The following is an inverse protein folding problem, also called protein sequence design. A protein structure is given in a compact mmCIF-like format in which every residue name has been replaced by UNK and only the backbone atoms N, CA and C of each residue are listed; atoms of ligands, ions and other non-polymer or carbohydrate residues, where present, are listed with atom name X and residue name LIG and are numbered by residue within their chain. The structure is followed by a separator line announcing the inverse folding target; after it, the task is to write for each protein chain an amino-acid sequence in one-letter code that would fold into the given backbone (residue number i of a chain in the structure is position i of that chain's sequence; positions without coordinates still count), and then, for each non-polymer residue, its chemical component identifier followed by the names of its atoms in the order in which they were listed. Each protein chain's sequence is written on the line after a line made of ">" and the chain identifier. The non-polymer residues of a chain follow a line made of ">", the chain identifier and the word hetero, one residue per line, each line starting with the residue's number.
data_IF_089112486432
#
_entry.id   IF_089112486432
#
_cell.length_a   1.000
_cell.length_b   1.000
_cell.length_c   1.000
_cell.angle_alpha   90.00
_cell.angle_beta   90.00
_cell.angle_gamma   90.00
#
_symmetry.space_group_name_H-M   'P 1'
#
loop_
_entity.id
_entity.type
_entity.pdbx_description
1 polymer ?
#
# COMPACT_ATOMS: atom_id res chain seq x y z
N UNK A 1 8.96 4.93 -11.11
CA UNK A 1 8.44 5.85 -11.51
C UNK A 1 9.30 7.54 -11.47
N UNK A 2 10.03 8.18 -12.61
CA UNK A 2 11.11 8.97 -11.92
C UNK A 2 11.20 9.73 -10.41
N UNK A 3 10.12 9.84 -9.69
CA UNK A 3 10.37 10.33 -8.59
C UNK A 3 10.13 9.96 -7.43
N UNK A 4 9.82 8.22 -7.19
CA UNK A 4 10.03 7.22 -6.07
C UNK A 4 10.79 6.31 -5.97
N UNK A 5 11.48 5.51 -5.17
CA UNK A 5 11.88 4.31 -5.03
C UNK A 5 10.95 3.34 -4.57
N UNK A 6 11.04 1.88 -5.27
CA UNK A 6 10.25 0.97 -4.34
C UNK A 6 11.52 0.07 -4.10
N UNK A 7 10.90 -0.51 -2.51
CA UNK A 7 11.15 -1.18 -2.10
C UNK A 7 10.21 -2.38 -1.11
N UNK A 8 10.63 -3.72 -1.01
CA UNK A 8 9.96 -4.87 -0.41
C UNK A 8 10.44 -4.99 0.82
N UNK A 9 10.05 -5.37 1.82
CA UNK A 9 10.23 -5.11 3.23
C UNK A 9 9.79 -6.62 4.16
N UNK A 10 9.85 -7.21 4.54
CA UNK A 10 9.25 -7.58 6.09
C UNK A 10 8.69 -7.17 6.85
N UNK A 11 7.68 -6.44 7.62
CA UNK A 11 7.20 -6.31 8.59
C UNK A 11 7.06 -7.01 9.76
N UNK A 12 8.08 -8.09 10.52
CA UNK A 12 8.15 -9.14 11.46
C UNK A 12 6.80 -9.03 12.74
N UNK A 13 6.62 -7.72 12.80
CA UNK A 13 4.91 -8.04 13.70
C UNK A 13 4.03 -7.40 13.16
N UNK A 14 3.96 -6.94 11.43
CA UNK A 14 2.40 -6.69 10.92
C UNK A 14 1.46 -5.63 11.29
N UNK A 15 0.72 -5.56 10.55
CA UNK A 15 -0.15 -4.53 11.04
C UNK A 15 -1.21 -4.96 11.91
N UNK A 16 -1.68 -3.89 13.09
CA UNK A 16 -2.53 -3.63 14.49
C UNK A 16 -3.87 -4.16 13.67
N UNK A 17 -4.34 -5.46 14.10
CA UNK A 17 -5.99 -6.09 13.98
C UNK A 17 -7.06 -5.49 15.02
N UNK A 18 -6.38 -5.10 16.33
CA UNK A 18 -7.52 -4.75 17.42
C UNK A 18 -6.62 -4.80 18.73
N UNK A 19 -7.21 -4.32 19.49
CA UNK A 19 -6.29 -4.22 21.03
C UNK A 19 -7.44 -4.80 22.53
N UNK A 20 -6.54 -5.92 23.07
CA UNK A 20 -7.42 -7.02 23.76
C UNK A 20 -6.69 -7.31 24.76
N UNK A 21 -7.22 -7.09 26.29
CA UNK A 21 -6.49 -7.49 27.17
C UNK A 21 -5.12 -6.86 27.86
N UNK A 22 -5.08 -5.49 27.24
CA UNK A 22 -3.91 -4.62 27.04
C UNK A 22 -3.02 -4.96 25.94
N UNK A 23 -2.65 -5.88 25.43
CA UNK A 23 -2.05 -6.08 24.08
C UNK A 23 -2.12 -5.84 22.72
N UNK A 24 -1.74 -5.33 21.64
CA UNK A 24 -2.08 -5.48 20.42
C UNK A 24 -2.13 -6.72 19.47
N UNK A 25 -3.26 -6.61 19.29
CA UNK A 25 -2.98 -7.91 18.26
C UNK A 25 -2.93 -7.45 16.91
N UNK A 26 -2.14 -8.38 16.42
CA UNK A 26 -1.22 -7.96 15.09
C UNK A 26 -1.51 -9.20 14.26
N UNK A 27 -1.06 -8.90 12.67
CA UNK A 27 -1.39 -9.85 12.12
C UNK A 27 -0.31 -11.02 11.85
N UNK A 28 0.76 -11.06 12.25
CA UNK A 28 2.23 -11.80 12.40
C UNK A 28 2.99 -10.97 10.84
N UNK A 29 3.95 -11.78 10.83
CA UNK A 29 5.10 -11.22 9.58
C UNK A 29 4.41 -10.85 8.23
N UNK A 30 4.65 -9.88 7.36
CA UNK A 30 3.77 -9.84 6.55
C UNK A 30 4.78 -9.05 5.45
N UNK A 31 4.77 -9.49 4.10
CA UNK A 31 5.41 -8.45 3.16
C UNK A 31 4.80 -7.63 2.91
N UNK A 32 5.51 -6.37 2.67
CA UNK A 32 5.32 -4.85 2.29
C UNK A 32 5.88 -3.91 1.50
N UNK A 33 5.39 -3.31 0.63
CA UNK A 33 6.03 -2.62 -0.39
C UNK A 33 6.10 -1.02 0.41
N UNK A 34 7.30 -0.45 0.21
CA UNK A 34 8.18 0.82 0.78
C UNK A 34 8.08 1.72 -0.55
N UNK A 35 7.46 2.68 -0.68
CA UNK A 35 7.19 3.40 -1.92
C UNK A 35 8.03 5.10 -1.23
N UNK A 36 9.56 5.16 -1.62
CA UNK A 36 10.34 6.14 -0.69
C UNK A 36 10.01 7.05 -2.23
N UNK A 37 9.40 8.57 -1.44
CA UNK A 37 9.35 9.84 -2.46
C UNK A 37 10.87 10.35 -2.12
N UNK A 38 11.23 10.76 -3.21
CA UNK A 38 12.96 11.47 -3.38
C UNK A 38 12.30 13.18 -3.35
N UNK A 39 13.09 13.36 -2.52
CA UNK A 39 13.26 15.11 -2.53
C UNK A 39 12.25 15.85 -1.29
N UNK A 40 11.40 14.94 -0.67
CA UNK A 40 10.42 14.92 -0.12
C UNK A 40 10.49 15.24 1.24
N UNK A 41 11.46 15.51 1.94
CA UNK A 41 11.86 16.43 3.37
C UNK A 41 11.06 17.52 3.35
N UNK A 42 10.65 18.62 3.09
CA UNK A 42 10.17 19.79 2.93
C UNK A 42 8.79 19.74 2.22
N UNK A 43 8.33 18.37 1.95
CA UNK A 43 6.81 18.48 1.55
C UNK A 43 5.72 19.19 2.77
N UNK A 44 4.89 19.78 1.88
CA UNK A 44 3.95 20.47 2.78
C UNK A 44 2.94 19.42 3.69
N UNK A 45 2.66 19.55 5.06
CA UNK A 45 1.74 19.46 5.89
C UNK A 45 0.59 18.94 5.14
N UNK A 46 -0.48 19.95 4.68
CA UNK A 46 -1.38 19.52 3.52
C UNK A 46 -1.39 18.26 2.51
N UNK A 47 -0.10 17.95 1.94
CA UNK A 47 -0.12 16.88 1.10
C UNK A 47 0.24 15.57 2.16
N UNK A 48 0.16 15.79 3.25
CA UNK A 48 0.31 14.38 4.34
C UNK A 48 -1.13 13.91 4.54
N UNK A 49 -1.94 15.91 4.87
CA UNK A 49 -2.91 15.18 5.11
C UNK A 49 -3.95 14.92 4.44
N UNK A 50 -3.61 15.03 3.02
CA UNK A 50 -4.41 14.57 1.77
C UNK A 50 -4.18 12.89 1.95
N UNK A 51 -3.17 12.29 2.47
CA UNK A 51 -2.59 11.36 1.56
C UNK A 51 -2.99 10.42 3.13
N UNK A 52 -3.42 11.18 4.62
CA UNK A 52 -3.89 10.09 5.68
C UNK A 52 -5.56 9.86 5.21
N UNK A 53 -5.85 11.24 4.42
CA UNK A 53 -7.54 11.40 4.32
C UNK A 53 -7.37 9.82 3.33
N UNK A 54 -6.79 9.59 2.35
CA UNK A 54 -6.67 8.67 1.70
C UNK A 54 -6.65 7.42 2.45
N UNK A 55 -5.65 7.34 3.11
CA UNK A 55 -5.84 5.96 4.04
C UNK A 55 -6.96 5.52 4.95
N UNK A 56 -7.62 6.74 5.09
CA UNK A 56 -8.80 6.29 6.54
C UNK A 56 -9.65 6.34 6.11
N UNK A 57 -9.68 6.56 4.49
CA UNK A 57 -11.39 6.91 3.95
C UNK A 57 -11.07 5.18 2.89
N UNK A 58 -10.11 4.58 3.09
CA UNK A 58 -10.23 3.21 2.22
C UNK A 58 -11.35 2.42 2.70
N UNK A 59 -12.73 2.04 2.78
CA UNK A 59 -13.40 1.13 2.96
C UNK A 59 -12.82 0.45 3.38
N UNK A 60 -13.92 -0.01 4.69
CA UNK A 60 -13.48 -1.12 6.09
C UNK A 60 -13.81 -2.47 5.69
N UNK A 61 -14.17 -2.67 4.12
CA UNK A 61 -14.74 -3.91 3.78
C UNK A 61 -13.94 -4.48 2.65
N UNK A 62 -14.10 -6.00 2.41
CA UNK A 62 -13.43 -6.69 1.41
C UNK A 62 -13.84 -6.64 0.33
N UNK A 63 -14.61 -5.50 -0.36
CA UNK A 63 -15.05 -5.14 -1.31
C UNK A 63 -14.36 -4.20 -2.48
N UNK A 64 -12.73 -4.18 -2.35
CA UNK A 64 -11.99 -2.65 -3.30
C UNK A 64 -10.99 -4.03 -3.43
N UNK A 65 -10.78 -4.05 -4.63
CA UNK A 65 -9.48 -3.74 -5.54
C UNK A 65 -8.34 -3.02 -5.64
N UNK A 66 -8.05 -2.04 -4.56
CA UNK A 66 -7.25 -1.19 -4.68
C UNK A 66 -5.93 -1.96 -3.37
N UNK A 67 -4.89 -1.38 -3.38
CA UNK A 67 -3.81 -1.03 -2.73
C UNK A 67 -4.16 -0.93 -1.35
N UNK A 68 -3.79 -1.45 -0.69
CA UNK A 68 -3.71 -1.01 1.10
C UNK A 68 -2.87 -0.43 1.39
N UNK A 69 -3.31 0.90 1.76
CA UNK A 69 -1.81 1.61 2.26
C UNK A 69 -2.50 1.12 3.87
N UNK A 70 -1.08 0.78 4.20
CA UNK A 70 -1.45 0.73 6.13
C UNK A 70 0.05 1.95 6.66
N UNK A 71 -0.06 2.80 5.87
CA UNK A 71 0.64 4.47 6.76
C UNK A 71 1.76 4.67 5.98
N UNK A 72 2.14 5.69 6.80
CA UNK A 72 3.35 6.80 6.49
C UNK A 72 4.30 6.32 7.20
N UNK A 73 5.74 6.59 7.06
CA UNK A 73 6.84 6.57 7.85
C UNK A 73 7.39 7.76 7.17
N UNK A 74 8.62 7.80 7.46
CA UNK A 74 10.10 8.56 7.21
C UNK A 74 11.29 8.39 7.48
N UNK A 75 12.07 8.31 5.91
CA UNK A 75 14.09 7.81 6.68
C UNK A 75 14.52 8.91 7.54
N UNK A 76 14.91 7.64 8.14
CA UNK A 76 15.90 8.68 9.51
C UNK A 76 16.68 9.60 9.05
N UNK A 77 17.78 9.21 7.79
CA UNK A 77 18.71 9.95 7.66
C UNK A 77 17.88 11.48 6.30
N UNK A 78 17.92 10.90 5.27
CA UNK A 78 17.30 11.52 4.64
C UNK A 78 15.90 12.71 4.79
N UNK A 79 14.94 11.95 5.73
CA UNK A 79 13.80 12.44 5.85
C UNK A 79 12.67 12.53 5.04
N UNK A 80 12.95 11.66 3.74
CA UNK A 80 12.15 11.12 2.45
C UNK A 80 11.24 10.48 3.24
N UNK A 81 9.98 11.14 2.92
CA UNK A 81 8.50 10.02 3.48
C UNK A 81 8.27 8.87 2.51
N UNK A 82 7.97 7.71 3.56
CA UNK A 82 8.12 6.26 3.08
C UNK A 82 6.67 6.13 3.09
N UNK A 83 5.95 5.38 1.72
CA UNK A 83 4.46 4.52 2.21
C UNK A 83 4.88 3.22 2.38
N UNK A 84 3.74 3.15 3.48
CA UNK A 84 4.22 1.95 3.47
C UNK A 84 2.30 0.59 2.91
N UNK A 85 2.75 -0.19 2.04
CA UNK A 85 1.28 -0.61 1.32
C UNK A 85 1.47 -2.05 1.22
N UNK A 86 0.33 -2.72 0.88
CA UNK A 86 0.49 -4.15 0.52
C UNK A 86 1.15 -4.36 -0.26
N UNK A 87 1.50 -5.69 -0.22
CA UNK A 87 2.70 -6.25 -1.42
C UNK A 87 1.62 -6.45 -2.33
N UNK A 88 1.93 -6.44 -3.72
CA UNK A 88 0.71 -7.25 -4.67
C UNK A 88 1.83 -8.79 -5.43
N UNK A 89 1.41 -9.82 -5.01
CA UNK A 89 1.89 -10.54 -5.51
C UNK A 89 1.95 -10.43 -7.27
N UNK A 90 0.91 -10.59 -7.57
CA UNK A 90 0.52 -10.49 -9.17
C UNK A 90 1.30 -9.29 -10.39
N UNK A 91 1.96 -8.22 -9.50
CA UNK A 91 2.34 -7.18 -9.59
C UNK A 91 1.57 -6.19 -10.39
N UNK A 92 2.21 -5.40 -10.97
CA UNK A 92 0.98 -4.72 -11.80
C UNK A 92 0.10 -5.03 -12.58
N UNK A 93 -1.32 -4.58 -12.73
CA UNK A 93 -2.01 -4.24 -14.05
C UNK A 93 -1.84 -4.71 -15.07
N UNK A 94 -0.60 -4.07 -15.51
CA UNK A 94 0.08 -3.87 -17.34
C UNK A 94 0.37 -5.37 -17.03
N UNK A 95 1.79 -5.81 -16.23
CA UNK A 95 2.28 -7.18 -16.18
C UNK A 95 1.28 -8.03 -16.28
N UNK A 96 0.28 -8.39 -15.08
CA UNK A 96 -0.85 -9.47 -15.30
C UNK A 96 -1.29 -9.55 -16.85
N UNK A 97 -1.51 -8.46 -17.17
CA UNK A 97 -2.44 -8.59 -18.88
C UNK A 97 -1.62 -8.95 -19.61
N UNK A 98 0.09 -8.14 -19.77
CA UNK A 98 1.14 -8.88 -20.53
C UNK A 98 1.03 -10.53 -20.64
N UNK A 99 0.66 -11.19 -19.57
CA UNK A 99 1.14 -12.97 -19.10
C UNK A 99 -0.16 -13.09 -19.58
N UNK A 100 -1.47 -12.41 -18.77
CA UNK A 100 -2.92 -13.46 -18.94
C UNK A 100 -3.37 -12.69 -19.80
N UNK A 101 -3.46 -12.34 -21.13
CA UNK A 101 -4.82 -11.76 -21.52
C UNK A 101 -5.33 -12.36 -22.50
N UNK A 102 -5.01 -13.20 -22.82
CA UNK A 102 -5.80 -14.59 -23.65
C UNK A 102 -6.60 -15.28 -22.41
N UNK A 103 -6.74 -15.36 -20.77
CA UNK A 103 -7.19 -16.06 -20.30
C UNK A 103 -8.27 -15.22 -19.67
N UNK A 104 -8.68 -13.77 -19.86
CA UNK A 104 -9.27 -13.12 -19.62
C UNK A 104 -10.78 -13.20 -20.54
N UNK A 105 -11.60 -13.86 -19.66
CA UNK A 105 -12.76 -13.59 -20.87
C UNK A 105 -13.85 -12.03 -20.63
N UNK A 106 -14.28 -10.99 -21.64
CA UNK A 106 -15.17 -10.43 -21.51
C UNK A 106 -16.89 -11.47 -21.07
N UNK A 107 -16.89 -10.03 -19.83
CA UNK A 107 -18.76 -10.71 -19.82
C UNK A 107 -19.49 -10.08 -21.01
N UNK A 108 -20.16 -10.80 -21.96
CA UNK A 108 -21.67 -10.30 -22.92
C UNK A 108 -22.28 -10.60 -21.98
N UNK A 109 -22.86 -9.32 -22.21
CA UNK A 109 -24.05 -9.09 -21.65
C UNK A 109 -25.07 -9.59 -22.47
N UNK A 110 -26.00 -10.38 -22.57
CA UNK A 110 -27.17 -11.18 -23.24
C UNK A 110 -28.18 -10.56 -22.58
N UNK A 111 -29.14 -10.03 -23.96
CA UNK A 111 -30.53 -9.49 -23.55
C UNK A 111 -31.37 -10.54 -23.46
#
# INVERSE_FOLDING_TARGET
>A
GGFSMIFTAKWRKGRVKGYSKGKLNRTGPITVVLKVLKDSQNINSTFIKELQNITETQPNSSMRNLVHYYGVSQHPITKNYIFVMSYMENGSLREYLSEHFNDIKWMDWEE
#
